data_IF_586277330051
#
_entry.id   IF_586277330051
#
_cell.length_a   1.000
_cell.length_b   1.000
_cell.length_c   1.000
_cell.angle_alpha   90.00
_cell.angle_beta   90.00
_cell.angle_gamma   90.00
#
_symmetry.space_group_name_H-M   'P 1'
#
loop_
_entity.id
_entity.type
_entity.pdbx_description
1 polymer ?
#
# COMPACT_ATOMS: atom_id res chain seq x y z
N UNK A 1 34.21 1.01 -23.78
CA UNK A 1 34.25 -0.24 -23.77
C UNK A 1 34.80 -0.90 -24.27
N UNK A 2 35.85 -1.06 -24.97
CA UNK A 2 36.71 -1.77 -25.92
C UNK A 2 38.32 -2.08 -24.83
N UNK A 3 37.95 -0.95 -23.64
CA UNK A 3 39.06 -1.01 -23.03
C UNK A 3 39.44 -2.02 -21.89
N UNK A 4 38.05 -1.89 -21.67
CA UNK A 4 37.25 -2.77 -20.50
C UNK A 4 37.19 -4.25 -20.72
N UNK A 5 37.14 -4.75 -21.90
CA UNK A 5 37.49 -6.00 -22.34
C UNK A 5 38.75 -6.49 -22.36
N UNK A 6 39.75 -5.40 -22.39
CA UNK A 6 41.24 -6.05 -22.71
C UNK A 6 41.91 -6.19 -21.72
N UNK A 7 41.49 -5.29 -20.20
CA UNK A 7 41.88 -5.36 -18.93
C UNK A 7 40.86 -6.95 -18.48
N UNK A 8 40.12 -7.39 -18.81
CA UNK A 8 39.32 -8.34 -18.18
C UNK A 8 40.42 -9.93 -18.40
N UNK A 9 40.46 -9.59 -19.62
CA UNK A 9 41.26 -10.93 -20.42
C UNK A 9 42.84 -11.48 -19.97
N UNK A 10 43.11 -9.94 -19.39
CA UNK A 10 45.12 -9.83 -18.64
C UNK A 10 44.58 -10.55 -17.60
N UNK A 11 43.62 -10.20 -16.76
CA UNK A 11 43.01 -11.05 -15.43
C UNK A 11 42.85 -12.30 -15.57
N UNK A 12 42.28 -12.94 -16.61
CA UNK A 12 41.57 -14.40 -16.72
C UNK A 12 43.30 -15.19 -17.44
N UNK A 13 44.43 -14.56 -17.82
CA UNK A 13 45.87 -15.31 -17.89
C UNK A 13 46.29 -15.78 -16.64
N UNK A 14 46.41 -14.84 -15.84
CA UNK A 14 47.44 -15.29 -14.70
C UNK A 14 46.45 -16.06 -13.74
N UNK A 15 45.30 -16.68 -13.75
CA UNK A 15 44.65 -17.67 -12.60
C UNK A 15 44.41 -18.74 -13.39
N UNK A 16 45.42 -19.69 -14.40
CA UNK A 16 45.44 -20.41 -15.08
C UNK A 16 44.57 -20.86 -15.39
N UNK A 17 43.12 -20.48 -15.52
CA UNK A 17 41.86 -21.17 -16.26
C UNK A 17 41.99 -21.42 -17.47
N UNK A 18 42.04 -22.10 -18.21
CA UNK A 18 41.73 -22.83 -19.34
C UNK A 18 40.44 -22.79 -19.76
N UNK A 19 40.14 -21.81 -20.80
CA UNK A 19 38.59 -21.86 -21.20
C UNK A 19 38.72 -23.48 -22.31
N UNK A 20 38.09 -24.20 -22.40
CA UNK A 20 38.69 -25.47 -23.46
C UNK A 20 37.19 -25.13 -24.45
N UNK A 21 37.81 -24.71 -25.20
CA UNK A 21 36.58 -24.27 -27.01
C UNK A 21 35.40 -25.42 -27.44
N UNK A 22 36.13 -26.54 -26.78
CA UNK A 22 34.93 -28.09 -27.64
C UNK A 22 34.01 -28.19 -26.69
N UNK A 23 33.75 -27.84 -25.16
CA UNK A 23 32.56 -27.38 -24.39
C UNK A 23 31.22 -26.53 -24.76
N UNK A 24 31.66 -25.94 -26.14
CA UNK A 24 30.66 -24.68 -26.48
C UNK A 24 30.30 -25.51 -27.68
N UNK A 25 30.39 -26.44 -28.23
CA UNK A 25 29.87 -26.83 -29.91
C UNK A 25 29.02 -27.78 -29.43
N UNK A 26 28.78 -28.85 -28.48
CA UNK A 26 27.65 -29.85 -28.31
C UNK A 26 25.93 -29.09 -28.35
N UNK A 27 25.27 -29.56 -29.32
CA UNK A 27 24.15 -29.19 -29.69
C UNK A 27 23.28 -29.66 -28.67
N UNK A 28 22.52 -28.76 -28.21
CA UNK A 28 21.71 -28.51 -26.81
C UNK A 28 20.65 -29.75 -26.72
N UNK A 29 20.92 -31.30 -27.04
CA UNK A 29 19.29 -31.79 -27.19
C UNK A 29 18.53 -31.60 -26.72
N UNK A 30 17.18 -30.87 -27.13
CA UNK A 30 16.00 -30.35 -26.67
C UNK A 30 15.22 -31.71 -26.05
N UNK A 31 15.48 -32.04 -24.92
CA UNK A 31 14.83 -32.99 -24.25
C UNK A 31 13.43 -32.00 -24.15
N UNK A 32 12.50 -33.26 -24.81
CA UNK A 32 11.18 -33.30 -24.96
C UNK A 32 10.42 -33.44 -23.67
N UNK A 33 10.25 -32.45 -22.97
CA UNK A 33 9.27 -32.92 -21.63
C UNK A 33 7.81 -32.54 -21.86
N UNK A 34 7.19 -33.12 -22.87
CA UNK A 34 6.30 -33.90 -23.24
C UNK A 34 5.52 -34.17 -22.20
N UNK A 35 5.66 -34.66 -20.56
CA UNK A 35 4.52 -34.70 -20.10
C UNK A 35 3.80 -34.45 -18.54
N UNK A 36 4.31 -33.21 -18.28
CA UNK A 36 4.10 -32.40 -16.97
C UNK A 36 2.71 -31.27 -17.14
N UNK A 37 1.96 -31.87 -17.01
CA UNK A 37 0.25 -30.99 -17.06
C UNK A 37 -0.13 -30.02 -16.09
N UNK A 38 -0.34 -28.88 -17.24
CA UNK A 38 -0.21 -27.40 -16.57
C UNK A 38 -1.64 -27.78 -15.50
N UNK A 39 -1.73 -27.93 -14.37
CA UNK A 39 -2.50 -27.64 -13.17
C UNK A 39 -1.15 -26.36 -12.57
N UNK A 40 -1.68 -25.32 -13.46
CA UNK A 40 -1.62 -23.61 -12.74
C UNK A 40 -2.27 -23.72 -11.03
N UNK A 41 -1.94 -23.69 -10.35
CA UNK A 41 -2.99 -23.61 -9.48
C UNK A 41 -3.36 -22.60 -9.05
N UNK A 42 -4.75 -22.17 -9.51
CA UNK A 42 -5.74 -20.92 -9.14
C UNK A 42 -5.38 -19.96 -7.87
N UNK A 43 -4.38 -20.73 -6.83
CA UNK A 43 -3.87 -19.71 -5.76
C UNK A 43 -3.15 -18.49 -6.73
N UNK A 44 -2.37 -18.87 -7.69
CA UNK A 44 -1.68 -17.49 -8.27
C UNK A 44 -2.91 -15.95 -8.00
N UNK A 45 -3.64 -15.96 -8.46
CA UNK A 45 -4.92 -14.84 -8.16
C UNK A 45 -4.53 -14.28 -6.89
N UNK A 46 -4.95 -15.13 -6.19
CA UNK A 46 -5.59 -14.48 -4.26
C UNK A 46 -4.34 -14.46 -4.02
N UNK A 47 -2.80 -15.07 -3.73
CA UNK A 47 -1.50 -14.87 -3.63
C UNK A 47 -1.28 -13.07 -4.29
N UNK A 48 -1.22 -13.08 -5.50
CA UNK A 48 -0.96 -11.82 -6.68
C UNK A 48 -1.82 -10.62 -6.02
N UNK A 49 -3.21 -11.04 -5.69
CA UNK A 49 -4.14 -9.74 -5.23
C UNK A 49 -3.92 -9.74 -3.89
N UNK A 50 -3.44 -10.32 -3.44
CA UNK A 50 -3.64 -9.74 -1.87
C UNK A 50 -2.56 -8.73 -1.07
N UNK A 51 -1.39 -8.32 -1.84
CA UNK A 51 -0.90 -6.96 -1.56
C UNK A 51 -1.52 -6.15 -2.16
N UNK A 52 -2.43 -6.03 -3.10
CA UNK A 52 -3.45 -5.16 -4.01
C UNK A 52 -4.17 -4.66 -3.08
N UNK A 53 -4.62 -5.63 -2.31
CA UNK A 53 -6.03 -5.54 -1.75
C UNK A 53 -5.56 -5.42 -0.40
N UNK A 54 -4.87 -5.87 -0.21
CA UNK A 54 -4.46 -4.76 1.27
C UNK A 54 -3.88 -3.21 0.85
N UNK A 55 -2.83 -3.19 0.01
CA UNK A 55 -3.32 -1.55 -0.22
C UNK A 55 -4.35 -0.95 -0.21
N UNK A 56 -5.04 -1.27 -1.22
CA UNK A 56 -6.41 -0.44 -1.49
C UNK A 56 -7.31 0.00 -0.01
N UNK A 57 -7.37 -1.37 0.64
CA UNK A 57 -8.18 -1.19 1.72
C UNK A 57 -6.95 -0.43 3.34
N UNK A 58 -5.58 -0.41 3.25
CA UNK A 58 -5.48 0.90 3.42
C UNK A 58 -4.98 2.23 3.20
N UNK A 59 -5.79 2.61 1.93
CA UNK A 59 -6.04 3.54 1.75
C UNK A 59 -7.87 4.51 2.07
N UNK A 60 -8.11 3.58 2.73
CA UNK A 60 -8.96 3.86 3.82
C UNK A 60 -8.80 3.96 5.45
N UNK A 61 -8.50 4.87 5.77
CA UNK A 61 -8.71 5.34 7.22
C UNK A 61 -9.39 5.02 8.21
N UNK A 62 -9.28 5.14 10.02
CA UNK A 62 -10.08 4.94 10.53
C UNK A 62 -10.69 6.75 10.72
N UNK A 63 -10.27 7.56 10.24
CA UNK A 63 -10.44 9.42 10.34
C UNK A 63 -11.58 9.12 8.94
N UNK A 64 -11.31 8.53 7.67
CA UNK A 64 -12.02 8.73 6.46
C UNK A 64 -13.37 8.16 7.08
N UNK A 65 -13.65 6.87 7.76
CA UNK A 65 -14.71 6.43 7.98
C UNK A 65 -15.24 6.81 9.20
N UNK A 66 -14.83 7.67 10.22
CA UNK A 66 -16.09 9.12 10.85
C UNK A 66 -16.20 10.08 10.14
N UNK A 67 -15.29 10.76 9.18
CA UNK A 67 -15.93 11.69 8.25
C UNK A 67 -17.05 11.02 7.52
N UNK A 68 -16.99 9.72 6.88
CA UNK A 68 -18.14 9.19 6.02
C UNK A 68 -19.32 9.04 6.81
N UNK A 69 -19.41 8.51 8.01
CA UNK A 69 -20.66 8.21 8.92
C UNK A 69 -21.08 9.25 9.31
N UNK A 70 -20.17 10.91 9.54
CA UNK A 70 -20.65 12.13 10.13
C UNK A 70 -21.24 12.66 8.82
N UNK A 71 -20.94 12.15 7.13
CA UNK A 71 -21.41 12.99 6.03
C UNK A 71 -22.28 11.83 5.99
N UNK A 72 -22.78 10.79 5.84
CA UNK A 72 -23.90 9.95 6.10
C UNK A 72 -25.04 10.36 6.80
N UNK A 73 -25.24 10.50 8.21
CA UNK A 73 -25.84 11.17 8.91
C UNK A 73 -26.67 12.44 8.36
N UNK A 74 -25.96 13.17 7.93
CA UNK A 74 -26.13 14.24 7.61
C UNK A 74 -26.71 15.01 6.27
N UNK A 75 -26.50 13.76 4.90
CA UNK A 75 -26.63 13.71 3.72
C UNK A 75 -27.41 12.79 3.19
N UNK A 76 -27.86 11.82 4.69
CA UNK A 76 -28.64 10.28 3.95
C UNK A 76 -28.02 9.78 2.41
N UNK A 77 -28.67 8.59 1.94
CA UNK A 77 -28.65 8.36 0.60
C UNK A 77 -28.10 9.57 -0.46
N UNK A 78 -27.94 10.35 -0.47
CA UNK A 78 -27.96 12.09 -0.98
C UNK A 78 -26.30 11.61 -1.72
N UNK A 79 -25.33 11.76 -0.45
CA UNK A 79 -23.72 11.75 -0.74
C UNK A 79 -23.60 10.09 -1.66
N UNK A 80 -24.34 9.27 -1.76
CA UNK A 80 -23.60 8.08 -2.74
C UNK A 80 -23.04 8.26 -4.30
N UNK A 81 -23.64 9.47 -4.88
CA UNK A 81 -23.52 9.56 -6.09
C UNK A 81 -22.36 9.90 -6.10
N UNK A 82 -21.62 11.07 -5.23
CA UNK A 82 -20.52 10.99 -4.87
C UNK A 82 -19.21 10.66 -4.59
N UNK A 83 -20.15 9.13 -3.43
CA UNK A 83 -18.54 8.48 -3.57
C UNK A 83 -18.63 7.03 -4.53
N UNK A 84 -19.54 7.19 -5.11
CA UNK A 84 -19.35 6.73 -6.88
C UNK A 84 -18.25 7.13 -7.72
N UNK A 85 -18.53 8.53 -7.82
CA UNK A 85 -17.53 9.41 -8.57
C UNK A 85 -15.98 9.53 -7.98
N UNK A 86 -16.05 9.94 -6.69
CA UNK A 86 -15.33 9.93 -5.92
C UNK A 86 -13.85 8.55 -6.20
N UNK A 87 -14.57 7.36 -6.07
CA UNK A 87 -13.72 6.07 -6.28
C UNK A 87 -13.27 5.87 -7.62
N UNK A 88 -14.53 6.06 -8.45
CA UNK A 88 -14.29 6.15 -10.23
C UNK A 88 -12.90 6.92 -10.41
N UNK A 89 -12.76 8.49 -9.99
CA UNK A 89 -11.93 9.02 -9.96
C UNK A 89 -10.30 8.89 -9.43
N UNK A 90 -10.37 7.98 -7.85
CA UNK A 90 -9.57 7.82 -7.34
C UNK A 90 -8.81 6.79 -8.44
N UNK A 91 -9.96 5.46 -8.80
CA UNK A 91 -9.46 4.81 -9.67
C UNK A 91 -8.70 5.03 -10.71
N UNK A 92 -8.81 5.88 -11.63
CA UNK A 92 -8.15 6.74 -12.83
C UNK A 92 -7.21 6.75 -12.43
N UNK A 93 -7.08 7.90 -11.73
CA UNK A 93 -5.52 8.56 -10.85
C UNK A 93 -4.36 7.71 -10.78
N UNK A 94 -5.45 6.40 -10.39
CA UNK A 94 -3.63 5.27 -8.93
C UNK A 94 -3.80 3.91 -10.34
N UNK A 95 -4.51 3.78 -11.45
CA UNK A 95 -4.60 3.20 -12.74
C UNK A 95 -2.98 3.67 -13.62
N UNK A 96 -3.16 5.14 -13.72
CA UNK A 96 -2.55 6.11 -14.51
C UNK A 96 -1.44 5.90 -13.89
N UNK A 97 -1.01 6.63 -13.23
CA UNK A 97 0.04 6.66 -11.94
C UNK A 97 0.80 5.01 -11.96
N UNK A 98 0.42 4.12 -11.54
CA UNK A 98 0.68 2.55 -11.27
C UNK A 98 1.18 2.17 -13.36
N UNK A 99 0.26 2.45 -14.00
CA UNK A 99 0.86 2.11 -15.46
C UNK A 99 2.57 3.01 -15.98
N UNK A 100 2.03 4.22 -15.52
CA UNK A 100 3.48 4.88 -15.51
C UNK A 100 4.66 4.36 -15.31
N UNK A 101 4.50 4.68 -13.66
CA UNK A 101 5.49 3.56 -12.94
C UNK A 101 5.95 2.15 -12.65
N UNK A 102 5.19 1.58 -14.05
CA UNK A 102 5.50 -0.07 -14.33
C UNK A 102 6.05 0.23 -15.73
N UNK A 103 5.61 1.46 -16.58
CA UNK A 103 6.19 1.84 -18.07
C UNK A 103 7.44 2.31 -17.73
N UNK A 104 7.96 3.29 -16.97
CA UNK A 104 8.99 4.32 -16.69
C UNK A 104 10.34 3.46 -15.32
N UNK A 105 9.79 2.68 -14.87
CA UNK A 105 10.34 1.77 -13.71
C UNK A 105 11.17 3.34 -12.69
N UNK A 106 10.41 4.17 -12.91
CA UNK A 106 10.92 5.43 -11.86
C UNK A 106 9.72 5.91 -11.18
N UNK A 107 10.03 6.24 -10.02
CA UNK A 107 9.05 6.92 -8.95
C UNK A 107 8.29 8.02 -9.86
N UNK A 108 6.92 8.15 -9.73
CA UNK A 108 6.26 9.30 -9.84
C UNK A 108 7.01 10.72 -9.76
N UNK A 109 7.17 10.81 -8.54
CA UNK A 109 8.53 12.36 -8.07
C UNK A 109 10.20 12.17 -9.14
N UNK A 110 10.00 11.09 -9.15
CA UNK A 110 11.44 10.87 -10.38
C UNK A 110 11.35 11.54 -10.92
N UNK A 111 10.21 10.84 -11.75
CA UNK A 111 10.18 11.32 -13.29
C UNK A 111 9.16 12.94 -13.21
N UNK A 112 8.82 13.27 -12.44
CA UNK A 112 8.29 14.63 -12.55
C UNK A 112 9.85 15.31 -12.70
N UNK A 113 10.80 14.90 -11.44
CA UNK A 113 12.06 16.06 -11.51
C UNK A 113 13.21 15.53 -12.81
N UNK A 114 13.18 14.61 -13.42
CA UNK A 114 13.78 14.54 -14.12
C UNK A 114 13.18 15.38 -15.95
N UNK A 115 11.80 15.65 -15.72
CA UNK A 115 11.04 16.62 -16.81
C UNK A 115 11.14 17.81 -16.70
N UNK A 116 11.17 18.95 -15.40
CA UNK A 116 10.52 19.52 -14.63
C UNK A 116 11.87 20.21 -14.13
N UNK A 117 12.89 19.17 -13.70
CA UNK A 117 14.00 19.93 -12.47
C UNK A 117 13.76 19.59 -11.03
N UNK A 118 15.05 19.99 -10.50
CA UNK A 118 14.90 19.59 -9.08
C UNK A 118 14.48 20.87 -8.14
N UNK A 119 13.70 21.45 -8.63
CA UNK A 119 13.15 22.89 -8.37
C UNK A 119 11.57 22.12 -8.08
N UNK A 120 11.10 21.28 -7.96
CA UNK A 120 9.87 20.52 -8.03
C UNK A 120 9.96 20.09 -6.81
N UNK A 121 11.53 19.85 -5.98
CA UNK A 121 11.48 18.87 -4.86
C UNK A 121 11.09 20.32 -3.61
N UNK A 122 11.94 21.45 -4.09
CA UNK A 122 11.62 22.44 -2.98
C UNK A 122 10.47 22.25 -2.75
N UNK A 123 9.35 22.77 -3.90
CA UNK A 123 8.06 22.78 -3.48
C UNK A 123 7.03 21.69 -2.93
N UNK A 124 7.57 21.00 -3.24
CA UNK A 124 6.61 19.48 -2.87
C UNK A 124 7.19 18.60 -1.93
N UNK A 125 8.25 19.10 -1.19
CA UNK A 125 8.71 18.19 0.00
C UNK A 125 8.01 19.17 1.01
N UNK A 126 8.37 20.86 1.41
CA UNK A 126 7.30 21.46 2.48
C UNK A 126 5.59 21.02 2.39
N UNK A 127 5.28 21.05 1.18
CA UNK A 127 3.74 20.40 1.13
C UNK A 127 3.70 18.95 1.42
N UNK A 128 4.58 17.90 1.05
CA UNK A 128 4.03 16.73 1.87
C UNK A 128 4.56 16.87 3.16
N UNK A 129 5.24 17.47 3.71
CA UNK A 129 5.78 17.67 4.97
C UNK A 129 4.19 18.19 5.86
N UNK A 130 3.87 19.47 5.40
CA UNK A 130 2.72 19.94 6.19
C UNK A 130 1.02 18.93 5.70
N UNK A 131 0.96 17.91 4.64
CA UNK A 131 -0.03 17.13 4.71
C UNK A 131 0.09 16.19 5.51
N UNK A 132 1.28 15.93 5.33
CA UNK A 132 1.62 13.84 6.49
C UNK A 132 1.45 14.52 7.88
N UNK A 133 1.88 16.11 8.39
CA UNK A 133 1.92 16.30 9.93
C UNK A 133 0.10 16.33 10.04
N UNK A 134 -0.51 17.25 8.88
CA UNK A 134 -1.89 17.13 9.45
C UNK A 134 -2.97 15.87 8.93
N UNK A 135 -2.94 15.30 8.02
CA UNK A 135 -3.56 13.74 7.89
C UNK A 135 -3.03 12.85 8.78
N UNK A 136 -1.72 12.81 9.55
CA UNK A 136 -1.37 11.84 10.58
C UNK A 136 -1.98 12.20 12.15
N UNK A 137 -2.29 13.80 11.83
CA UNK A 137 -3.16 14.46 13.23
C UNK A 137 -4.41 14.01 13.98
N UNK A 138 -5.12 14.08 12.46
CA UNK A 138 -6.21 13.80 12.00
C UNK A 138 -6.15 12.54 12.25
N UNK A 139 -5.56 11.27 11.84
CA UNK A 139 -5.61 9.97 12.09
C UNK A 139 -5.52 9.58 13.26
N UNK A 140 -4.45 9.84 14.31
CA UNK A 140 -3.85 10.14 15.45
C UNK A 140 -5.15 10.77 16.26
N UNK A 141 -5.94 11.77 16.51
CA UNK A 141 -6.99 12.22 16.74
C UNK A 141 -8.38 10.89 16.81
N UNK A 142 -8.99 10.77 15.37
CA UNK A 142 -9.64 9.49 15.26
C UNK A 142 -10.05 8.12 16.13
N UNK A 143 -8.40 7.89 16.21
CA UNK A 143 -8.00 6.35 16.72
C UNK A 143 -8.13 7.00 18.76
N UNK A 144 -7.98 8.02 18.84
CA UNK A 144 -7.90 8.46 20.17
C UNK A 144 -9.48 8.56 20.24
N UNK A 145 -10.42 9.17 19.63
CA UNK A 145 -11.77 9.16 19.76
C UNK A 145 -12.32 7.91 19.74
N UNK A 146 -12.22 7.17 19.05
CA UNK A 146 -12.81 5.61 19.09
C UNK A 146 -12.03 4.70 20.28
N UNK A 147 -10.94 4.93 20.76
CA UNK A 147 -10.84 4.16 22.00
C UNK A 147 -11.22 4.48 22.71
N UNK A 148 -11.23 6.15 23.25
CA UNK A 148 -12.39 6.54 24.69
C UNK A 148 -13.60 5.97 24.17
N UNK A 149 -13.94 5.84 22.90
CA UNK A 149 -15.61 5.53 23.51
C UNK A 149 -15.77 3.52 23.65
N UNK A 150 -14.44 3.30 23.17
CA UNK A 150 -14.39 1.62 23.60
C UNK A 150 -13.80 1.45 25.43
N UNK A 151 -13.12 2.17 25.79
CA UNK A 151 -12.62 2.22 27.29
C UNK A 151 -12.35 4.15 27.94
N UNK A 152 -14.21 4.00 28.62
CA UNK A 152 -14.25 5.20 29.21
C UNK A 152 -13.38 5.63 30.64
N UNK A 153 -12.05 5.32 30.41
CA UNK A 153 -11.20 5.54 31.46
C UNK A 153 -11.25 6.63 32.12
N UNK A 154 -11.53 7.69 31.68
CA UNK A 154 -11.53 9.40 31.44
C UNK A 154 -12.58 9.72 31.34
N UNK A 155 -13.37 10.63 32.54
CA UNK A 155 -13.85 11.48 32.46
C UNK A 155 -14.33 12.54 31.67
N UNK A 156 -13.19 13.05 31.46
CA UNK A 156 -12.89 14.56 30.48
C UNK A 156 -13.07 13.84 28.93
N UNK A 157 -13.46 13.72 28.14
CA UNK A 157 -13.03 13.32 26.55
C UNK A 157 -12.39 13.86 26.24
N UNK A 158 -11.85 15.28 26.64
CA UNK A 158 -10.83 15.94 25.57
C UNK A 158 -9.34 15.43 26.33
N UNK A 159 -9.23 15.00 28.02
CA UNK A 159 -7.84 14.42 27.86
C UNK A 159 -7.91 12.79 27.82
N UNK A 160 -9.28 12.06 27.64
CA UNK A 160 -8.97 10.75 27.29
C UNK A 160 -8.48 10.13 25.51
N UNK A 161 -9.23 11.40 24.68
CA UNK A 161 -9.04 11.10 23.02
C UNK A 161 -7.28 11.38 23.11
N UNK A 162 -6.86 12.55 23.81
CA UNK A 162 -4.91 12.66 23.65
C UNK A 162 -4.22 11.79 24.39
N UNK A 163 -4.49 11.06 25.34
CA UNK A 163 -3.93 10.00 26.04
C UNK A 163 -4.42 8.47 24.93
N UNK A 164 -5.13 8.33 24.87
CA UNK A 164 -5.44 6.92 23.96
C UNK A 164 -4.68 7.44 22.60
N UNK A 165 -5.04 8.49 22.05
CA UNK A 165 -4.37 9.22 20.36
C UNK A 165 -2.84 9.38 20.78
N UNK A 166 -2.27 9.35 21.62
CA UNK A 166 -0.74 9.12 22.03
C UNK A 166 -0.54 7.61 22.27
N UNK A 167 -1.40 7.20 23.04
CA UNK A 167 -0.87 5.45 23.20
C UNK A 167 -1.18 4.70 22.09
N UNK A 168 -2.01 4.80 20.86
CA UNK A 168 -1.68 4.28 19.89
C UNK A 168 -0.75 4.48 19.19
N UNK A 169 -0.52 5.42 19.03
CA UNK A 169 0.21 6.12 18.06
C UNK A 169 1.68 5.28 18.62
N UNK A 170 2.46 5.05 19.65
CA UNK A 170 3.07 4.46 19.97
C UNK A 170 3.27 3.20 19.93
N UNK A 171 2.35 2.41 20.31
CA UNK A 171 1.95 0.80 19.99
C UNK A 171 2.25 1.09 18.46
N UNK A 172 1.54 1.88 17.53
CA UNK A 172 2.11 1.78 16.11
C UNK A 172 3.31 1.59 15.95
N UNK A 173 4.13 2.62 16.34
CA UNK A 173 5.75 2.76 16.64
C UNK A 173 6.75 1.64 16.59
N UNK A 174 6.03 1.15 18.27
CA UNK A 174 6.55 -0.38 18.63
C UNK A 174 6.15 -1.39 17.44
N UNK A 175 5.25 -1.27 17.29
CA UNK A 175 4.90 -2.33 15.91
C UNK A 175 5.84 -2.50 15.20
N UNK A 176 5.89 -1.27 14.43
CA UNK A 176 6.86 -1.40 13.12
C UNK A 176 8.46 -1.69 13.55
N UNK A 177 9.09 -1.29 14.35
CA UNK A 177 10.50 -1.31 14.90
C UNK A 177 10.68 -2.87 15.40
N UNK A 178 9.53 -3.35 15.88
CA UNK A 178 9.98 -5.17 16.55
C UNK A 178 9.66 -5.96 15.48
N UNK A 179 8.23 -5.71 14.77
CA UNK A 179 8.07 -6.78 13.76
C UNK A 179 8.10 -6.98 12.71
N UNK A 180 9.01 -5.66 11.78
CA UNK A 180 9.04 -5.71 10.30
C UNK A 180 7.95 -5.42 9.62
N UNK A 181 8.23 -5.51 8.16
CA UNK A 181 6.52 -5.67 7.04
C UNK A 181 5.31 -6.72 7.60
N UNK A 182 6.35 -7.79 7.66
CA UNK A 182 5.50 -9.21 7.85
C UNK A 182 5.05 -9.24 8.95
N UNK A 183 4.84 -8.63 10.00
CA UNK A 183 4.01 -8.52 11.21
C UNK A 183 2.75 -7.63 10.82
N UNK A 184 3.39 -6.24 10.36
CA UNK A 184 2.60 -5.35 10.28
C UNK A 184 1.26 -5.37 8.94
N UNK A 185 1.63 -6.38 7.91
CA UNK A 185 1.12 -7.08 7.09
C UNK A 185 -0.03 -7.66 7.64
N UNK A 186 0.64 -8.71 8.20
CA UNK A 186 -0.82 -9.35 9.19
C UNK A 186 -1.40 -8.74 9.77
N UNK A 187 -1.10 -7.76 10.80
CA UNK A 187 -2.03 -7.23 11.27
C UNK A 187 -2.98 -6.28 10.62
N UNK A 188 -2.58 -5.65 9.56
CA UNK A 188 -3.32 -4.57 9.07
C UNK A 188 -4.28 -5.70 8.20
N UNK A 189 -3.98 -7.00 7.53
CA UNK A 189 -4.85 -7.74 6.87
C UNK A 189 -6.03 -8.27 7.79
N UNK A 190 -5.78 -8.64 9.21
CA UNK A 190 -6.63 -8.75 10.50
C UNK A 190 -7.29 -7.87 10.73
N UNK A 191 -7.21 -6.58 10.95
CA UNK A 191 -7.53 -5.18 11.35
C UNK A 191 -8.57 -4.57 9.98
N UNK A 192 -8.26 -4.59 8.41
CA UNK A 192 -9.10 -4.19 7.71
C UNK A 192 -10.40 -5.40 7.92
N UNK A 193 -10.18 -6.85 7.83
CA UNK A 193 -10.95 -7.66 7.85
C UNK A 193 -12.08 -7.43 9.02
N UNK A 194 -11.69 -7.05 10.08
CA UNK A 194 -12.48 -6.49 11.43
C UNK A 194 -13.51 -5.34 10.72
N UNK A 195 -12.84 -4.28 10.58
CA UNK A 195 -13.45 -3.42 9.57
C UNK A 195 -14.62 -3.77 8.89
N UNK A 196 -14.39 -4.25 7.52
CA UNK A 196 -15.40 -4.48 6.93
C UNK A 196 -16.69 -5.01 7.31
N UNK A 197 -16.39 -6.48 8.03
CA UNK A 197 -17.30 -7.26 8.64
C UNK A 197 -18.41 -5.77 9.71
N UNK A 198 -17.17 -5.29 10.45
CA UNK A 198 -18.30 -4.51 11.45
C UNK A 198 -18.84 -3.52 10.94
N UNK A 199 -18.44 -2.99 9.41
CA UNK A 199 -19.04 -1.89 8.76
C UNK A 199 -20.33 -2.55 8.10
N UNK A 200 -20.34 -3.43 7.35
CA UNK A 200 -20.91 -4.61 6.77
C UNK A 200 -22.67 -4.47 7.36
N UNK A 201 -21.95 -5.25 8.75
CA UNK A 201 -23.41 -5.62 9.49
C UNK A 201 -23.60 -4.29 10.58
N UNK A 202 -23.18 -3.42 10.30
CA UNK A 202 -23.53 -1.96 11.15
C UNK A 202 -24.94 -1.80 10.03
N UNK A 203 -24.14 -1.54 8.82
CA UNK A 203 -25.16 -0.95 7.63
C UNK A 203 -26.41 -1.73 7.38
N UNK A 204 -26.33 -3.61 7.65
CA UNK A 204 -27.59 -4.40 7.46
C UNK A 204 -28.43 -3.73 8.25
N UNK A 205 -27.96 -4.13 9.97
CA UNK A 205 -28.65 -3.58 10.67
C UNK A 205 -29.50 -1.97 10.68
N UNK A 206 -28.74 -0.93 10.28
CA UNK A 206 -29.32 0.09 10.28
C UNK A 206 -29.99 0.34 9.12
N UNK A 207 -30.40 -0.37 8.22
CA UNK A 207 -30.43 -0.75 6.87
C UNK A 207 -32.34 0.07 7.38
N UNK A 208 -32.97 0.58 7.34
CA UNK A 208 -34.30 1.42 7.16
C UNK A 208 -35.37 0.57 5.99
N UNK A 209 -34.98 -0.32 5.49
CA UNK A 209 -35.84 -0.26 4.16
C UNK A 209 -35.85 0.22 3.07
N UNK A 210 -36.40 -0.71 1.86
CA UNK A 210 -36.32 0.32 0.57
C UNK A 210 -37.44 1.36 0.39
N UNK A 211 -38.27 1.60 1.96
CA UNK A 211 -39.18 2.39 2.10
C UNK A 211 -38.35 3.57 2.13
N UNK A 212 -38.76 4.47 1.45
CA UNK A 212 -38.67 6.13 1.38
C UNK A 212 -40.02 6.40 2.50
#
# INVERSE_FOLDING_TARGET
MQETIAAYSATTRSAGIRIDPAREAAPLAMKNDNNDGARRPRLGLIVLAGPGLLLAATGVGGGDLATASIAGSLLGPAILWAVIVGAFLKFVVTEGLARWQLATGETFLEGVVHRLGPGVIIVFLPYLFLWTFFAGSAQMNACGIALHAIFPFFESPEQGKIVFGMASSIVGIGLVLKGGYELFEKIMRVCIGIMFVTVVVTAILLWPGTGA
#
